data_IF_541612126478
#
_entry.id   IF_541612126478
#
_cell.length_a   1.000
_cell.length_b   1.000
_cell.length_c   1.000
_cell.angle_alpha   90.00
_cell.angle_beta   90.00
_cell.angle_gamma   90.00
#
_symmetry.space_group_name_H-M   'P 1'
#
loop_
_entity.id
_entity.type
_entity.pdbx_description
1 polymer ?
#
# COMPACT_ATOMS: atom_id res chain seq x y z
N UNK A 1 7.44 -8.19 30.11
CA UNK A 1 6.73 -8.33 28.94
C UNK A 1 6.96 -7.28 28.31
N UNK A 2 7.84 -7.53 26.87
CA UNK A 2 7.88 -6.05 26.48
C UNK A 2 7.49 -6.81 24.94
N UNK A 3 6.17 -6.46 24.53
CA UNK A 3 5.48 -6.72 23.43
C UNK A 3 5.75 -5.39 22.38
N UNK A 4 6.58 -5.77 21.35
CA UNK A 4 6.64 -4.84 20.03
C UNK A 4 5.47 -4.06 19.49
N UNK A 5 5.32 -2.66 20.31
CA UNK A 5 3.67 -2.38 19.67
C UNK A 5 3.27 -3.16 18.38
N UNK A 6 2.30 -3.82 18.87
CA UNK A 6 1.45 -4.30 17.20
C UNK A 6 0.35 -3.52 16.50
N UNK A 7 1.10 -2.69 15.97
CA UNK A 7 0.43 -1.85 14.69
C UNK A 7 -0.45 -2.81 13.83
N UNK A 8 -1.62 -3.19 14.31
CA UNK A 8 -2.54 -4.06 13.21
C UNK A 8 -2.91 -3.74 12.14
N UNK A 9 -2.93 -2.71 12.14
CA UNK A 9 -3.32 -1.52 11.27
C UNK A 9 -2.68 -1.91 9.62
N UNK A 10 -1.44 -1.75 10.00
CA UNK A 10 -0.57 -2.13 9.15
C UNK A 10 -0.81 -3.18 8.49
N UNK A 11 -0.64 -3.83 9.67
CA UNK A 11 -1.46 -5.71 8.62
C UNK A 11 -2.77 -5.93 7.83
N UNK A 12 -3.51 -5.15 8.58
CA UNK A 12 -4.56 -5.26 7.99
C UNK A 12 -4.67 -4.49 6.60
N UNK A 13 -4.13 -3.13 6.65
CA UNK A 13 -3.86 -2.43 5.37
C UNK A 13 -3.27 -3.32 4.35
N UNK A 14 -2.60 -4.18 4.34
CA UNK A 14 -1.48 -5.08 3.93
C UNK A 14 -2.52 -6.52 3.16
N UNK A 15 -3.24 -6.94 4.44
CA UNK A 15 -3.84 -7.78 4.30
C UNK A 15 -4.97 -7.40 3.01
N UNK A 16 -5.71 -6.34 3.09
CA UNK A 16 -7.33 -5.98 1.96
C UNK A 16 -6.19 -5.28 1.38
N UNK A 17 -5.38 -4.57 0.67
CA UNK A 17 -4.67 -4.36 -0.34
C UNK A 17 -4.15 -5.21 -1.24
N UNK A 18 -4.00 -6.60 -0.75
CA UNK A 18 -3.82 -7.99 -1.25
C UNK A 18 -5.14 -8.32 -2.01
N UNK A 19 -6.17 -8.78 -1.04
CA UNK A 19 -7.08 -8.65 -1.48
C UNK A 19 -7.73 -7.77 -2.96
N UNK A 20 -7.88 -7.04 -2.74
CA UNK A 20 -8.47 -6.09 -3.74
C UNK A 20 -7.37 -6.07 -5.08
N UNK A 21 -6.30 -6.03 -4.75
CA UNK A 21 -5.14 -6.17 -5.61
C UNK A 21 -5.74 -7.63 -6.36
N UNK A 22 -5.58 -9.09 -6.09
CA UNK A 22 -6.51 -10.12 -6.23
C UNK A 22 -7.51 -10.17 -7.50
N UNK A 23 -8.81 -9.29 -6.86
CA UNK A 23 -9.66 -8.58 -7.38
C UNK A 23 -9.33 -8.48 -8.82
N UNK A 24 -8.91 -6.90 -8.90
CA UNK A 24 -8.55 -6.23 -9.87
C UNK A 24 -7.47 -6.67 -10.59
N UNK A 25 -6.81 -7.53 -10.29
CA UNK A 25 -5.85 -8.32 -11.73
C UNK A 25 -6.71 -8.99 -11.86
N UNK A 26 -7.27 -9.92 -11.51
CA UNK A 26 -8.41 -10.91 -11.94
C UNK A 26 -9.41 -10.18 -12.86
N UNK A 27 -10.13 -8.99 -12.75
CA UNK A 27 -10.73 -8.02 -13.98
C UNK A 27 -10.25 -7.60 -14.86
N UNK A 28 -8.52 -7.28 -14.75
CA UNK A 28 -7.80 -6.90 -16.09
C UNK A 28 -7.25 -8.04 -17.03
N UNK A 29 -6.87 -9.17 -16.01
CA UNK A 29 -7.30 -10.52 -17.07
C UNK A 29 -8.01 -10.95 -17.91
N UNK A 30 -9.38 -10.87 -17.52
CA UNK A 30 -10.66 -11.12 -18.27
C UNK A 30 -11.02 -10.05 -18.90
N UNK A 31 -10.66 -8.72 -18.66
CA UNK A 31 -11.09 -8.04 -20.02
C UNK A 31 -10.06 -6.39 -19.73
N UNK A 32 -8.96 -6.68 -20.85
CA UNK A 32 -7.93 -6.13 -20.63
C UNK A 32 -8.51 -4.28 -21.18
N UNK A 33 -8.45 -3.50 -20.59
CA UNK A 33 -8.79 -2.34 -20.25
C UNK A 33 -7.76 -1.00 -19.77
N UNK A 34 -7.41 0.02 -20.37
CA UNK A 34 -6.25 1.31 -19.56
C UNK A 34 -7.01 1.36 -18.17
N UNK A 35 -8.42 1.89 -17.77
CA UNK A 35 -8.90 1.72 -16.29
C UNK A 35 -8.63 0.60 -15.54
N UNK A 36 -8.70 -0.89 -16.09
CA UNK A 36 -8.38 -1.81 -15.13
C UNK A 36 -6.54 -2.13 -14.82
N UNK A 37 -6.04 -1.53 -16.22
CA UNK A 37 -4.55 -1.87 -15.92
C UNK A 37 -4.52 -0.73 -14.62
N UNK A 38 -4.66 0.37 -15.01
CA UNK A 38 -4.07 1.34 -13.94
C UNK A 38 -4.91 1.20 -12.17
N UNK A 39 -5.71 0.60 -12.18
CA UNK A 39 -6.33 0.06 -11.58
C UNK A 39 -5.83 -0.88 -10.30
N UNK A 40 -5.73 -1.67 -11.42
CA UNK A 40 -4.25 -2.97 -10.44
C UNK A 40 -2.70 -2.70 -9.83
N UNK A 41 -2.51 -1.98 -11.22
CA UNK A 41 -1.07 -1.57 -10.97
C UNK A 41 -0.81 -0.39 -9.60
N UNK A 42 -2.07 0.51 -9.52
CA UNK A 42 -2.57 1.41 -8.58
C UNK A 42 -2.46 0.37 -7.00
N UNK A 43 -3.03 -0.31 -7.11
CA UNK A 43 -2.67 -1.47 -6.09
C UNK A 43 -1.65 -1.88 -5.72
N UNK A 44 -0.76 -2.61 -6.84
CA UNK A 44 0.47 -3.06 -6.76
C UNK A 44 1.60 -1.74 -5.83
N UNK A 45 1.52 -0.71 -6.00
CA UNK A 45 2.43 0.58 -5.78
C UNK A 45 1.90 0.28 -4.55
N UNK A 46 0.13 0.76 -4.08
CA UNK A 46 -0.02 0.62 -2.30
C UNK A 46 0.15 -0.56 -1.30
N UNK A 47 1.01 -1.71 -1.51
CA UNK A 47 1.28 -3.12 -1.04
C UNK A 47 2.57 -3.10 -1.24
N UNK A 48 3.58 -2.16 -2.07
CA UNK A 48 4.95 -2.45 -1.98
C UNK A 48 5.05 -1.17 -1.13
N UNK A 49 4.46 -0.15 -1.07
CA UNK A 49 4.62 0.54 0.17
C UNK A 49 4.51 0.39 1.71
N UNK A 50 3.33 -0.41 1.85
CA UNK A 50 3.03 -1.16 2.99
C UNK A 50 3.96 -1.90 2.94
N UNK A 51 4.66 -2.89 2.39
CA UNK A 51 5.75 -3.61 2.87
C UNK A 51 7.10 -2.83 2.81
N UNK A 52 7.09 -1.95 2.33
CA UNK A 52 8.63 -1.26 2.78
C UNK A 52 8.57 -0.08 4.25
N UNK A 53 7.51 -0.18 4.51
CA UNK A 53 7.07 0.67 5.71
C UNK A 53 7.19 -1.01 6.80
N UNK A 54 7.01 -1.75 6.65
CA UNK A 54 6.92 -3.11 7.59
C UNK A 54 8.29 -3.62 7.32
N UNK A 55 8.82 -3.86 6.51
CA UNK A 55 10.24 -4.36 6.57
C UNK A 55 11.54 -3.05 7.28
N UNK A 56 11.18 -1.84 6.87
CA UNK A 56 12.01 -0.49 7.38
C UNK A 56 11.47 -0.95 9.62
N UNK A 57 10.39 -0.92 9.90
CA UNK A 57 9.82 -0.85 11.26
C UNK A 57 10.64 -2.03 11.58
N UNK A 58 10.72 -3.60 10.93
CA UNK A 58 11.22 -4.30 11.73
C UNK A 58 12.74 -4.57 11.67
N UNK A 59 13.61 -3.49 10.70
CA UNK A 59 15.09 -3.55 10.51
C UNK A 59 15.25 -2.69 11.44
N UNK A 60 14.99 -1.29 11.80
CA UNK A 60 14.99 -0.36 12.38
C UNK A 60 13.96 -0.63 13.27
N UNK A 61 14.26 -1.18 14.66
CA UNK A 61 12.98 -1.26 15.90
C UNK A 61 13.16 0.26 16.83
N UNK A 62 14.23 0.79 16.61
CA UNK A 62 14.93 1.88 17.67
C UNK A 62 14.34 3.21 17.35
N UNK A 63 14.13 3.32 15.81
CA UNK A 63 13.56 4.23 15.27
C UNK A 63 11.85 4.15 15.00
N UNK A 64 11.36 4.54 15.55
CA UNK A 64 10.02 5.15 15.05
C UNK A 64 9.44 6.37 14.55
N UNK A 65 9.36 5.90 13.05
CA UNK A 65 9.35 7.44 12.23
C UNK A 65 8.00 7.98 12.22
N UNK A 66 7.99 8.94 12.79
CA UNK A 66 7.30 9.73 13.04
C UNK A 66 5.41 9.92 12.44
N UNK A 67 4.97 9.40 13.40
CA UNK A 67 3.38 8.94 12.17
C UNK A 67 3.05 9.78 11.25
N UNK A 68 3.52 11.35 10.83
CA UNK A 68 3.42 12.15 9.72
C UNK A 68 4.33 11.97 8.91
N UNK A 69 5.37 11.51 8.99
CA UNK A 69 5.94 11.49 7.59
C UNK A 69 5.69 10.20 7.05
N UNK A 70 5.10 9.10 7.67
CA UNK A 70 3.94 7.89 7.09
C UNK A 70 3.18 8.44 6.36
N UNK A 71 1.70 8.84 7.06
CA UNK A 71 1.01 9.20 6.51
C UNK A 71 1.37 10.29 5.23
N UNK A 72 2.23 10.86 5.71
CA UNK A 72 2.65 11.91 4.29
C UNK A 72 2.92 11.59 2.98
N UNK A 73 4.20 10.35 3.09
CA UNK A 73 3.92 9.63 2.10
C UNK A 73 3.57 9.10 1.51
N UNK A 74 2.36 8.41 2.35
CA UNK A 74 1.09 7.87 1.70
C UNK A 74 0.27 8.27 0.51
N UNK A 75 -0.32 9.52 1.56
CA UNK A 75 -0.83 10.87 0.67
C UNK A 75 -0.45 11.48 -0.43
N UNK A 76 1.07 11.33 -0.57
CA UNK A 76 1.49 12.05 -1.71
C UNK A 76 1.60 10.95 -3.27
N UNK A 77 1.90 9.24 -2.10
CA UNK A 77 1.49 8.41 -3.43
C UNK A 77 0.37 8.45 -3.93
N UNK A 78 -0.74 7.97 -3.13
CA UNK A 78 -2.39 8.39 -3.53
C UNK A 78 -2.71 9.62 -4.48
N UNK A 79 -1.88 10.37 -4.09
CA UNK A 79 -2.02 11.44 -4.93
C UNK A 79 -1.46 11.53 -6.69
N UNK A 80 -0.36 10.89 -6.44
CA UNK A 80 0.25 10.59 -7.77
C UNK A 80 -0.58 9.91 -8.25
N UNK A 81 -1.05 8.69 -7.90
CA UNK A 81 -1.90 7.52 -8.57
C UNK A 81 -3.07 8.02 -9.20
N UNK A 82 -4.02 9.11 -8.33
CA UNK A 82 -5.27 9.50 -8.53
C UNK A 82 -5.00 11.09 -9.80
N UNK A 83 -3.60 10.74 -9.91
CA UNK A 83 -3.33 11.60 -11.10
C UNK A 83 -3.18 11.10 -12.21
N UNK A 84 -2.47 9.98 -11.64
CA UNK A 84 -2.57 8.98 -13.12
C UNK A 84 -3.67 8.55 -13.64
N UNK A 85 -4.86 8.49 -13.05
CA UNK A 85 -5.97 7.86 -13.56
C UNK A 85 -6.36 8.72 -14.10
N UNK A 86 -6.98 10.12 -13.61
CA UNK A 86 -7.67 11.50 -14.05
C UNK A 86 -6.95 11.73 -15.60
N UNK A 87 -5.58 11.65 -15.97
CA UNK A 87 -5.05 11.90 -17.28
C UNK A 87 -4.57 10.43 -18.20
#
# INVERSE_FOLDING_TARGET
EYGIPQHFGLFYAMGIGLFMEGILSSCYHVCPSRQNFQFDTSFMFIIAVLNLIKIYQTRHPDINPRSAGVFSFLAVIIFVTVIGVVC
#
